data_IF_047891821294
#
_entry.id   IF_047891821294
#
_cell.length_a   1.000
_cell.length_b   1.000
_cell.length_c   1.000
_cell.angle_alpha   90.00
_cell.angle_beta   90.00
_cell.angle_gamma   90.00
#
_symmetry.space_group_name_H-M   'P 1'
#
loop_
_entity.id
_entity.type
_entity.pdbx_description
1 polymer ?
#
# COMPACT_ATOMS: atom_id res chain seq x y z
N UNK A 1 -13.10 -11.17 -10.54
CA UNK A 1 -12.62 -10.88 -9.11
C UNK A 1 -12.30 -12.30 -8.19
N UNK A 2 -13.53 -13.26 -7.91
CA UNK A 2 -13.47 -14.27 -7.41
C UNK A 2 -12.41 -15.98 -8.20
N UNK A 3 -12.65 -15.21 -9.05
CA UNK A 3 -11.63 -16.52 -9.92
C UNK A 3 -9.99 -16.15 -9.63
N UNK A 4 -10.16 -14.52 -9.31
CA UNK A 4 -8.47 -14.07 -9.30
C UNK A 4 -7.78 -14.13 -7.80
N UNK A 5 -8.89 -14.08 -6.98
CA UNK A 5 -8.79 -14.69 -5.75
C UNK A 5 -8.95 -15.59 -4.76
N UNK A 6 -9.54 -16.49 -5.38
CA UNK A 6 -9.62 -18.05 -5.06
C UNK A 6 -11.53 -17.74 -3.67
N UNK A 7 -11.64 -16.61 -3.34
CA UNK A 7 -12.64 -16.79 -2.60
C UNK A 7 -13.48 -15.53 -3.03
N UNK A 8 -14.83 -14.87 -2.43
CA UNK A 8 -15.60 -13.87 -2.21
C UNK A 8 -14.88 -12.57 -1.47
N UNK A 9 -14.39 -11.55 -2.29
CA UNK A 9 -13.77 -10.41 -1.89
C UNK A 9 -14.95 -9.76 -0.55
N UNK A 10 -14.30 -9.66 0.93
CA UNK A 10 -14.84 -9.52 2.06
C UNK A 10 -14.75 -7.68 1.69
N UNK A 11 -16.31 -7.39 1.96
CA UNK A 11 -16.06 -5.79 1.70
C UNK A 11 -15.97 -5.20 0.84
N UNK A 12 -16.20 -5.85 -0.82
CA UNK A 12 -16.13 -5.06 -2.06
C UNK A 12 -16.70 -3.94 -2.10
N UNK A 13 -16.21 -3.28 -2.65
CA UNK A 13 -17.17 -1.85 -2.71
C UNK A 13 -16.97 -1.22 -4.30
N UNK A 14 -15.41 -1.66 -5.50
CA UNK A 14 -15.11 -0.90 -6.08
C UNK A 14 -14.14 -1.24 -7.22
N UNK A 15 -13.83 -1.78 -8.30
CA UNK A 15 -12.94 -1.57 -9.16
C UNK A 15 -12.08 -0.23 -8.78
N UNK A 16 -11.03 -0.35 -8.45
CA UNK A 16 -10.09 0.80 -8.64
C UNK A 16 -9.47 1.11 -9.87
N UNK A 17 -9.09 -0.26 -10.09
CA UNK A 17 -8.25 0.10 -11.44
C UNK A 17 -8.51 -1.26 -12.27
N UNK A 18 -8.13 -1.35 -13.47
CA UNK A 18 -7.88 -2.48 -14.25
C UNK A 18 -6.32 -2.90 -14.90
N UNK A 19 -5.76 -3.56 -15.30
CA UNK A 19 -4.69 -3.94 -16.05
C UNK A 19 -5.01 -3.76 -17.50
N UNK A 20 -3.45 -3.94 -18.10
CA UNK A 20 -3.40 -3.78 -20.01
C UNK A 20 -4.59 -5.05 -19.72
N UNK A 21 -4.76 -6.39 -19.41
CA UNK A 21 -5.81 -7.34 -19.83
C UNK A 21 -7.25 -7.07 -19.57
N UNK A 22 -7.34 -5.84 -19.20
CA UNK A 22 -8.88 -5.71 -18.57
C UNK A 22 -9.40 -6.17 -17.34
N UNK A 23 -8.82 -7.09 -16.64
CA UNK A 23 -8.86 -7.83 -15.52
C UNK A 23 -8.68 -6.53 -14.12
N UNK A 24 -9.39 -6.35 -13.06
CA UNK A 24 -8.87 -5.85 -11.95
C UNK A 24 -7.94 -5.95 -11.17
N UNK A 25 -7.05 -4.97 -11.05
CA UNK A 25 -5.47 -4.25 -10.41
C UNK A 25 -6.16 -4.29 -9.23
N UNK A 26 -6.87 -3.45 -8.90
CA UNK A 26 -6.57 -2.71 -7.33
C UNK A 26 -8.07 -2.86 -7.42
N UNK A 27 -8.74 -3.76 -5.93
CA UNK A 27 -10.00 -2.55 -5.68
C UNK A 27 -9.83 -2.10 -4.57
N UNK A 28 -11.18 -1.35 -4.47
CA UNK A 28 -11.70 -0.58 -3.02
C UNK A 28 -12.64 -1.11 -2.12
N UNK A 29 -12.27 -1.82 -0.85
CA UNK A 29 -12.66 -2.21 0.17
C UNK A 29 -13.36 -1.44 1.82
N UNK A 30 -14.24 -1.82 2.37
CA UNK A 30 -15.01 -1.26 3.36
C UNK A 30 -13.51 -0.96 4.14
N UNK A 31 -13.53 -0.05 5.02
CA UNK A 31 -12.41 0.16 6.17
C UNK A 31 -12.74 -0.53 7.21
N UNK A 32 -14.03 -1.24 7.58
CA UNK A 32 -14.45 -1.67 8.27
C UNK A 32 -15.16 -3.25 8.26
N UNK A 33 -15.27 -4.10 8.74
CA UNK A 33 -15.73 -5.57 8.85
C UNK A 33 -16.36 -6.26 9.82
N UNK A 34 -17.59 -6.14 9.12
CA UNK A 34 -18.73 -6.66 10.47
C UNK A 34 -17.98 -8.63 10.22
N UNK A 35 -17.99 -9.03 11.59
CA UNK A 35 -17.73 -10.58 11.76
C UNK A 35 -19.36 -11.08 12.14
N UNK A 36 -19.63 -11.94 11.58
CA UNK A 36 -21.18 -12.74 12.33
C UNK A 36 -20.41 -14.18 13.47
N UNK A 37 -20.94 -13.66 14.37
CA UNK A 37 -20.94 -14.50 15.48
C UNK A 37 -19.42 -14.15 16.66
N UNK A 38 -19.24 -12.76 16.22
CA UNK A 38 -17.93 -12.70 18.29
C UNK A 38 -18.72 -12.43 18.74
N UNK A 39 -18.30 -12.70 19.79
CA UNK A 39 -18.56 -13.23 21.19
C UNK A 39 -18.26 -11.84 22.45
N UNK A 40 -17.90 -10.71 21.95
CA UNK A 40 -17.75 -9.53 22.32
C UNK A 40 -18.26 -8.81 21.38
N UNK A 41 -19.36 -7.41 21.55
CA UNK A 41 -19.51 -6.30 20.92
C UNK A 41 -18.30 -5.82 19.69
N UNK A 42 -16.95 -5.62 20.18
CA UNK A 42 -15.92 -5.44 20.13
C UNK A 42 -14.89 -5.87 19.11
N UNK A 43 -15.38 -7.68 19.13
CA UNK A 43 -14.65 -8.28 18.41
C UNK A 43 -15.79 -8.30 16.54
N UNK A 44 -17.36 -8.18 17.12
CA UNK A 44 -17.79 -8.40 15.99
C UNK A 44 -17.72 -6.90 14.68
N UNK A 45 -16.83 -5.92 15.33
CA UNK A 45 -16.42 -4.89 14.18
C UNK A 45 -14.96 -5.14 13.88
N UNK A 46 -13.76 -4.94 13.16
CA UNK A 46 -12.48 -5.31 12.58
C UNK A 46 -11.98 -4.31 11.52
N UNK A 47 -11.03 -3.44 11.96
CA UNK A 47 -10.95 -2.96 11.12
C UNK A 47 -9.79 -3.07 9.67
N UNK A 48 -10.04 -3.14 8.85
CA UNK A 48 -9.00 -3.65 7.40
C UNK A 48 -8.20 -3.14 7.32
N UNK A 49 -6.80 -3.77 6.98
CA UNK A 49 -5.35 -3.48 7.58
C UNK A 49 -5.40 -2.49 5.75
N UNK A 50 -6.33 -2.64 4.79
CA UNK A 50 -5.50 -1.62 3.81
C UNK A 50 -7.75 -1.60 3.08
N UNK A 51 -7.77 -0.05 2.34
CA UNK A 51 -8.79 -0.14 1.36
C UNK A 51 -8.77 -0.03 0.27
N UNK A 52 -7.59 0.04 -0.35
CA UNK A 52 -6.44 -0.62 -1.60
C UNK A 52 -6.36 -1.62 -1.59
N UNK A 53 -6.65 -2.89 -2.34
CA UNK A 53 -6.35 -4.05 -2.11
C UNK A 53 -6.01 -4.45 -4.08
N UNK A 54 -4.81 -5.12 -3.88
CA UNK A 54 -4.56 -5.82 -4.75
C UNK A 54 -4.59 -6.96 -5.32
N UNK A 55 -5.21 -7.49 -6.57
CA UNK A 55 -6.37 -8.65 -6.98
C UNK A 55 -5.62 -9.00 -8.06
N UNK A 56 -4.93 -8.84 -9.06
CA UNK A 56 -3.98 -8.96 -10.69
C UNK A 56 -3.17 -9.67 -9.93
N UNK A 57 -3.59 -11.25 -10.85
CA UNK A 57 -2.50 -12.54 -10.00
C UNK A 57 -0.91 -12.14 -10.13
N UNK A 58 -0.89 -11.44 -11.43
CA UNK A 58 0.41 -11.51 -11.89
C UNK A 58 1.16 -10.12 -11.18
N UNK A 59 0.41 -9.39 -11.01
CA UNK A 59 0.86 -8.15 -9.83
C UNK A 59 1.20 -8.13 -8.69
N UNK A 60 0.47 -9.04 -8.04
CA UNK A 60 0.45 -9.73 -6.85
C UNK A 60 1.74 -10.69 -6.85
N UNK A 61 1.93 -11.41 -7.54
CA UNK A 61 3.26 -12.12 -8.28
C UNK A 61 4.29 -11.64 -7.98
N UNK A 62 4.46 -10.48 -8.61
CA UNK A 62 5.60 -9.68 -9.13
C UNK A 62 6.07 -8.89 -7.98
N UNK A 63 5.58 -8.22 -6.85
CA UNK A 63 5.22 -7.48 -5.93
C UNK A 63 5.87 -8.53 -4.66
N UNK A 64 4.81 -9.51 -4.61
CA UNK A 64 5.91 -10.99 -3.77
C UNK A 64 6.79 -10.78 -3.84
N UNK A 65 7.89 -11.28 -5.24
CA UNK A 65 8.91 -11.56 -5.52
C UNK A 65 10.15 -10.09 -5.23
N UNK A 66 9.53 -9.22 -5.52
CA UNK A 66 9.97 -7.90 -4.47
C UNK A 66 10.28 -8.17 -3.00
N UNK A 67 9.67 -8.29 -2.50
CA UNK A 67 9.33 -8.52 -0.72
C UNK A 67 10.48 -9.25 -0.51
N UNK A 68 10.04 -10.25 -1.03
CA UNK A 68 10.79 -12.26 -0.89
C UNK A 68 12.52 -11.24 -1.34
N UNK A 69 12.72 -10.77 -2.20
CA UNK A 69 13.84 -10.05 -2.42
C UNK A 69 14.86 -9.14 -1.18
N UNK A 70 13.63 -9.03 -0.32
CA UNK A 70 14.24 -7.55 1.05
C UNK A 70 14.18 -6.81 0.40
N UNK A 71 13.12 -6.32 -0.74
CA UNK A 71 12.94 -4.28 -1.30
C UNK A 71 12.16 -4.07 -0.47
N UNK A 72 11.60 -4.65 0.96
CA UNK A 72 10.82 -3.71 1.90
C UNK A 72 11.76 -2.97 2.60
N UNK A 73 12.75 -3.68 2.97
CA UNK A 73 14.12 -3.09 3.81
C UNK A 73 14.89 -2.00 3.09
N UNK A 74 15.26 -2.43 2.12
CA UNK A 74 15.50 -1.47 1.01
C UNK A 74 15.00 -0.39 0.82
N UNK A 75 13.20 0.16 0.84
CA UNK A 75 12.74 0.80 0.64
C UNK A 75 12.54 1.85 1.81
N UNK A 76 12.81 1.15 3.02
CA UNK A 76 12.56 1.79 4.67
C UNK A 76 13.87 2.30 4.50
N UNK A 77 14.75 1.78 3.68
CA UNK A 77 16.01 2.46 4.20
C UNK A 77 16.32 3.89 3.52
N UNK A 78 16.12 3.57 2.26
CA UNK A 78 15.59 4.69 0.90
C UNK A 78 14.66 6.35 1.91
N UNK A 79 13.54 5.84 2.55
CA UNK A 79 12.63 6.51 2.99
C UNK A 79 13.37 7.40 3.77
N UNK A 80 14.50 6.77 4.64
CA UNK A 80 14.59 7.60 5.97
C UNK A 80 16.13 8.30 5.57
N UNK A 81 16.69 8.25 4.26
CA UNK A 81 17.52 8.98 3.80
C UNK A 81 16.85 9.91 2.78
N UNK A 82 15.56 10.08 2.42
CA UNK A 82 15.27 11.26 1.52
C UNK A 82 14.14 12.14 2.27
N UNK A 83 14.32 13.13 3.27
CA UNK A 83 13.84 13.80 3.49
C UNK A 83 12.48 14.37 2.55
N UNK A 84 12.88 14.79 1.12
CA UNK A 84 11.34 14.89 0.07
C UNK A 84 10.10 13.62 0.21
N UNK A 85 11.06 12.51 0.02
CA UNK A 85 9.98 11.56 0.25
C UNK A 85 9.43 11.13 1.33
N UNK A 86 9.85 11.16 2.29
CA UNK A 86 9.44 11.45 3.69
C UNK A 86 8.55 12.03 3.81
N UNK A 87 8.29 13.74 2.97
CA UNK A 87 7.23 14.45 3.80
C UNK A 87 6.27 13.67 2.53
N UNK A 88 6.53 13.14 1.36
CA UNK A 88 5.74 13.21 0.57
C UNK A 88 4.59 11.56 0.89
N UNK A 89 5.35 11.02 1.90
CA UNK A 89 4.67 9.40 2.11
C UNK A 89 4.23 10.34 3.58
N UNK A 90 4.62 10.96 4.30
CA UNK A 90 3.54 11.45 5.72
C UNK A 90 2.61 11.87 4.83
N UNK A 91 2.33 12.50 3.85
CA UNK A 91 0.95 13.25 3.04
C UNK A 91 0.02 12.22 2.59
N UNK A 92 1.00 11.65 1.92
CA UNK A 92 -0.02 10.10 0.88
C UNK A 92 -0.47 9.59 2.19
N UNK A 93 -0.17 9.36 3.56
CA UNK A 93 -0.48 8.74 4.51
C UNK A 93 -1.78 9.23 5.64
N UNK A 94 -1.57 10.69 5.67
CA UNK A 94 -2.92 11.60 6.15
C UNK A 94 -3.50 11.53 5.21
N UNK A 95 -3.71 11.49 3.92
CA UNK A 95 -4.84 11.75 2.61
C UNK A 95 -5.41 10.02 2.64
N UNK A 96 -4.63 9.25 2.77
CA UNK A 96 -5.03 7.91 2.55
C UNK A 96 -5.89 7.64 3.95
N UNK A 97 -5.31 8.06 5.41
CA UNK A 97 -6.97 8.12 6.62
C UNK A 97 -7.95 9.05 6.00
N UNK A 98 -8.06 10.05 5.88
CA UNK A 98 -8.81 10.57 5.38
C UNK A 98 -9.59 10.06 4.27
N UNK A 99 -9.41 9.35 3.37
CA UNK A 99 -10.30 8.85 2.39
C UNK A 99 -10.46 7.45 2.72
N UNK A 100 -9.73 7.00 3.67
CA UNK A 100 -10.31 5.55 4.33
C UNK A 100 -11.28 5.48 5.30
N UNK A 101 -11.83 7.39 6.37
CA UNK A 101 -13.04 7.55 6.31
C UNK A 101 -13.85 7.77 6.05
N UNK A 102 -13.82 8.49 4.58
CA UNK A 102 -15.00 8.67 4.04
C UNK A 102 -15.38 7.48 3.30
N UNK A 103 -14.72 6.89 3.27
CA UNK A 103 -15.67 5.64 2.86
C UNK A 103 -16.80 4.97 3.91
N UNK A 104 -17.20 5.33 5.20
CA UNK A 104 -17.81 5.41 6.07
C UNK A 104 -18.81 6.19 5.43
N UNK A 105 -19.93 5.68 5.45
CA UNK A 105 -21.66 6.59 6.03
C UNK A 105 -21.37 7.39 7.20
N UNK A 106 -21.66 8.46 7.45
CA UNK A 106 -21.67 9.40 8.50
C UNK A 106 -22.42 9.11 9.41
N UNK A 107 -23.62 8.13 9.73
CA UNK A 107 -23.98 7.64 10.85
C UNK A 107 -23.31 6.50 10.94
N UNK A 108 -22.73 5.67 10.32
CA UNK A 108 -21.88 4.40 10.01
C UNK A 108 -20.59 4.88 11.27
N UNK A 109 -20.06 5.93 10.70
CA UNK A 109 -18.67 6.55 11.56
C UNK A 109 -18.86 7.08 12.89
N UNK A 110 -19.84 7.79 12.72
CA UNK A 110 -20.82 8.22 14.16
C UNK A 110 -20.87 7.04 15.04
N UNK A 111 -21.48 6.22 14.51
CA UNK A 111 -21.66 4.18 15.64
C UNK A 111 -20.36 4.09 16.05
N UNK A 112 -19.21 3.77 15.17
CA UNK A 112 -18.52 3.04 14.98
C UNK A 112 -17.68 3.80 16.33
N UNK A 113 -17.65 5.28 16.21
CA UNK A 113 -17.22 6.40 17.25
C UNK A 113 -17.77 6.17 18.82
N UNK A 114 -18.80 6.09 18.90
CA UNK A 114 -19.52 5.48 20.00
C UNK A 114 -19.21 4.38 20.41
N UNK A 115 -19.81 3.33 19.83
CA UNK A 115 -19.24 1.88 20.53
C UNK A 115 -18.35 1.10 20.13
N UNK A 116 -17.64 1.94 19.63
CA UNK A 116 -15.92 1.19 19.40
C UNK A 116 -14.39 2.63 18.69
N UNK A 117 -14.80 3.04 19.90
CA UNK A 117 -13.96 3.94 19.67
C UNK A 117 -12.23 3.89 19.53
N UNK A 118 -11.64 2.77 20.19
CA UNK A 118 -10.78 2.26 19.75
C UNK A 118 -10.38 1.53 18.41
N UNK A 119 -11.53 1.02 17.61
CA UNK A 119 -11.47 0.85 15.97
C UNK A 119 -11.60 2.30 15.14
N UNK A 120 -12.49 3.11 15.82
CA UNK A 120 -12.82 4.46 14.97
C UNK A 120 -11.44 4.88 14.63
N UNK A 121 -11.01 5.00 15.84
CA UNK A 121 -9.20 5.47 15.93
C UNK A 121 -7.91 4.81 15.01
N UNK A 122 -8.40 3.54 14.85
CA UNK A 122 -7.43 2.89 14.09
C UNK A 122 -8.16 3.77 12.56
N UNK A 123 -9.57 3.42 12.54
CA UNK A 123 -9.70 3.60 10.69
C UNK A 123 -9.48 5.04 10.58
N UNK A 124 -9.20 6.25 11.41
CA UNK A 124 -9.32 7.72 11.21
C UNK A 124 -8.09 7.96 11.14
N UNK A 125 -6.76 7.03 11.96
CA UNK A 125 -5.61 7.49 11.80
C UNK A 125 -4.32 6.51 11.06
N UNK A 126 -4.84 5.33 10.85
CA UNK A 126 -3.73 4.07 10.58
C UNK A 126 -3.51 4.60 8.96
N UNK A 127 -2.36 4.13 8.46
CA UNK A 127 -1.73 4.48 6.89
C UNK A 127 -1.86 3.75 6.49
N UNK A 128 -1.67 3.90 5.10
CA UNK A 128 -1.42 2.54 4.26
C UNK A 128 -1.07 0.96 4.70
N UNK A 129 -1.60 0.02 4.46
CA UNK A 129 -1.20 -1.37 5.38
C UNK A 129 -1.40 -1.20 6.98
N UNK A 130 -2.78 -0.47 7.39
CA UNK A 130 -2.80 -0.40 9.11
C UNK A 130 -1.73 -0.34 9.94
N UNK A 131 -1.22 0.54 9.35
CA UNK A 131 0.20 1.49 9.99
C UNK A 131 0.06 2.13 11.36
N UNK A 132 -0.13 1.93 12.65
CA UNK A 132 -0.21 2.86 13.86
C UNK A 132 0.88 3.23 13.92
N UNK A 133 1.35 4.53 14.39
CA UNK A 133 2.65 5.53 14.81
C UNK A 133 2.83 6.72 14.39
N UNK A 134 3.56 7.34 15.21
CA UNK A 134 4.24 8.37 14.51
C UNK A 134 4.97 8.61 12.92
N UNK A 135 4.15 9.32 12.26
CA UNK A 135 4.88 9.58 10.42
C UNK A 135 6.47 9.59 10.63
N UNK A 136 7.12 9.37 11.54
CA UNK A 136 8.50 9.66 11.53
C UNK A 136 9.53 8.00 11.34
N UNK A 137 8.94 7.16 11.80
CA UNK A 137 9.06 5.85 11.23
C UNK A 137 8.48 4.79 10.37
N UNK A 138 9.42 4.74 9.26
CA UNK A 138 9.06 3.82 7.76
C UNK A 138 8.47 2.74 8.38
N UNK A 139 7.28 2.81 8.32
CA UNK A 139 6.47 1.81 8.97
C UNK A 139 6.00 0.84 7.94
N UNK A 140 6.92 0.98 6.43
CA UNK A 140 6.32 -0.55 5.55
C UNK A 140 6.53 -1.74 5.79
N UNK A 141 5.36 -2.09 6.05
CA UNK A 141 4.51 -3.96 6.45
C UNK A 141 4.87 -4.47 5.23
N UNK A 142 3.87 -3.97 3.96
CA UNK A 142 3.69 -4.90 2.90
C UNK A 142 3.96 -4.08 1.77
N UNK A 143 4.68 -4.25 0.48
CA UNK A 143 4.66 -3.11 -0.81
C UNK A 143 3.46 -3.16 -1.35
N UNK A 144 2.63 -4.34 -1.26
CA UNK A 144 1.23 -4.73 -2.05
C UNK A 144 0.12 -3.82 -1.33
N UNK A 145 0.15 -2.99 -0.36
CA UNK A 145 -0.80 -2.07 -0.17
C UNK A 145 -0.34 -0.69 -0.51
N UNK A 146 0.88 -0.37 -0.79
CA UNK A 146 1.39 1.20 -1.34
C UNK A 146 1.25 1.15 -2.51
N UNK A 147 1.26 -0.20 -3.61
CA UNK A 147 1.42 -0.26 -4.72
C UNK A 147 0.06 -0.17 -5.15
N UNK A 148 -1.18 -1.10 -4.40
CA UNK A 148 -2.17 -0.93 -4.60
C UNK A 148 -3.01 0.86 -4.63
N UNK A 149 -2.11 1.17 -3.55
CA UNK A 149 -2.56 2.78 -3.48
C UNK A 149 -1.91 3.80 -4.45
N UNK A 150 -0.75 3.45 -4.54
CA UNK A 150 -0.73 4.17 -5.95
C UNK A 150 -1.49 4.25 -7.16
N UNK A 151 -1.52 2.60 -7.62
CA UNK A 151 -2.52 2.66 -8.60
C UNK A 151 -3.82 3.52 -8.80
N UNK A 152 -4.23 3.58 -7.98
CA UNK A 152 -5.64 4.30 -7.24
C UNK A 152 -5.67 5.52 -6.94
N UNK A 153 -4.27 5.89 -6.50
CA UNK A 153 -4.20 7.61 -6.33
C UNK A 153 -3.02 8.17 -6.78
N UNK A 154 -2.37 7.23 -6.79
CA UNK A 154 -0.88 8.07 -7.75
C UNK A 154 -0.06 9.27 -7.03
N UNK A 155 0.03 8.85 -5.64
CA UNK A 155 0.46 10.17 -5.00
C UNK A 155 1.88 9.30 -3.54
N UNK A 156 1.43 8.47 -3.91
CA UNK A 156 2.30 7.69 -2.51
C UNK A 156 3.76 6.87 -3.18
N UNK A 157 4.90 7.56 -3.05
CA UNK A 157 6.03 7.47 -3.04
C UNK A 157 6.61 5.92 -3.25
N UNK A 158 6.38 5.42 -2.25
CA UNK A 158 6.70 4.05 -2.32
C UNK A 158 6.12 3.02 -3.15
N UNK A 159 4.77 3.41 -3.37
CA UNK A 159 3.79 2.73 -4.59
C UNK A 159 4.40 2.91 -5.84
N UNK A 160 4.97 4.32 -6.22
CA UNK A 160 5.74 4.86 -7.48
C UNK A 160 7.22 4.15 -7.25
N UNK A 161 8.24 3.85 -6.32
CA UNK A 161 9.36 2.81 -6.05
C UNK A 161 9.38 1.91 -6.81
N UNK A 162 8.13 0.87 -5.92
CA UNK A 162 7.75 -0.46 -6.33
C UNK A 162 7.24 -0.68 -7.94
N UNK A 163 6.52 0.74 -8.55
CA UNK A 163 5.96 0.56 -9.72
C UNK A 163 7.33 0.65 -11.17
N UNK A 164 8.61 1.50 -10.47
CA UNK A 164 9.83 1.89 -10.85
C UNK A 164 10.48 0.34 -10.84
N UNK A 165 10.38 -0.59 -9.84
CA UNK A 165 11.26 -2.17 -9.81
C UNK A 165 10.45 -2.79 -10.69
N UNK A 166 9.15 -2.65 -10.59
CA UNK A 166 8.43 -3.85 -11.78
C UNK A 166 8.98 -3.57 -13.32
N UNK A 167 8.95 -2.42 -13.49
CA UNK A 167 9.19 -1.77 -14.82
C UNK A 167 10.88 -2.71 -14.87
N UNK A 168 11.45 -2.14 -13.94
CA UNK A 168 13.02 -2.87 -14.45
C UNK A 168 13.59 -4.19 -14.23
N UNK A 169 12.59 -5.10 -13.60
CA UNK A 169 12.48 -6.22 -13.73
C UNK A 169 11.78 -6.61 -15.35
N UNK A 170 10.73 -6.52 -15.17
CA UNK A 170 10.49 -6.58 -16.80
C UNK A 170 11.30 -6.36 -18.03
N UNK A 171 12.41 -5.61 -17.69
CA UNK A 171 13.44 -5.33 -18.59
C UNK A 171 14.54 -6.27 -18.26
N UNK A 172 14.47 -6.99 -17.31
CA UNK A 172 15.98 -7.53 -16.90
C UNK A 172 16.83 -7.05 -16.30
N UNK A 173 16.64 -5.72 -15.89
CA UNK A 173 17.34 -4.68 -15.04
C UNK A 173 17.53 -4.37 -13.81
N UNK A 174 16.89 -5.46 -13.32
CA UNK A 174 16.69 -5.26 -11.71
C UNK A 174 17.79 -6.37 -10.98
N UNK A 175 18.98 -5.78 -10.88
CA UNK A 175 19.82 -6.26 -9.26
C UNK A 175 19.48 -6.52 -7.88
N UNK A 176 20.09 -6.94 -7.34
CA UNK A 176 19.70 -7.15 -5.79
C UNK A 176 19.98 -5.82 -4.88
N UNK A 177 18.93 -5.52 -4.28
CA UNK A 177 18.62 -4.39 -3.79
C UNK A 177 20.03 -3.44 -2.56
N UNK A 178 21.17 -4.59 -2.37
CA UNK A 178 22.58 -4.09 -2.33
C UNK A 178 23.71 -3.91 -2.58
N UNK A 179 23.03 -4.17 -3.98
CA UNK A 179 24.08 -3.84 -4.92
C UNK A 179 23.96 -2.40 -5.32
N UNK A 180 22.80 -1.35 -5.18
CA UNK A 180 22.46 -0.39 -5.46
C UNK A 180 23.16 0.85 -5.01
N UNK A 181 24.00 0.71 -3.85
CA UNK A 181 24.15 2.04 -2.76
C UNK A 181 25.84 2.28 -3.35
N UNK A 182 26.05 1.85 -4.64
CA UNK A 182 27.56 2.29 -5.41
C UNK A 182 27.07 3.37 -6.04
N UNK A 183 27.07 4.65 -6.27
CA UNK A 183 27.31 5.76 -7.20
C UNK A 183 27.62 5.36 -8.53
N UNK A 184 27.03 4.80 -9.92
CA UNK A 184 27.67 4.98 -10.71
C UNK A 184 29.06 5.80 -10.87
N UNK A 185 30.67 4.80 -11.38
CA UNK A 185 31.45 6.04 -11.77
C UNK A 185 30.23 6.91 -12.40
N UNK A 186 30.65 8.21 -12.63
CA UNK A 186 30.95 8.93 -13.68
C UNK A 186 31.62 8.81 -15.32
N UNK A 187 31.57 8.02 -16.17
CA UNK A 187 32.07 7.63 -17.36
C UNK A 187 32.75 9.15 -17.39
N UNK A 188 34.15 8.96 -17.43
CA UNK A 188 35.24 10.33 -17.62
C UNK A 188 35.17 10.19 -19.20
N UNK A 189 35.06 11.46 -19.59
CA UNK A 189 34.57 11.48 -21.05
C UNK A 189 35.33 10.86 -21.86
N UNK A 190 35.99 10.37 -22.60
CA UNK A 190 37.00 10.48 -23.61
C UNK A 190 37.60 11.37 -24.06
N UNK A 191 38.79 11.25 -23.68
CA UNK A 191 40.15 12.48 -24.55
C UNK A 191 40.09 12.04 -25.71
N UNK A 192 39.52 13.38 -26.85
CA UNK A 192 39.92 13.28 -28.23
C UNK A 192 41.39 13.64 -28.31
N UNK A 193 41.80 13.16 -28.69
CA UNK A 193 43.52 13.45 -28.85
C UNK A 193 43.39 14.47 -29.98
#
# INVERSE_FOLDING_TARGET
MERQIGRKPRGFLRVATRCPFGLPETIVTRPVLREDGGTSPERRVKPFPTVFWLTCPGAVRAVSELEALGYVRELQRRLAGDASAFEAYREATRSYANYRLSLLPADEAARLAAEHPGQYEVVARSGIGGVLGKPDAAGIKCLHAHYADYLARGTNPIGKWVRELLVEKARGELGPPERRQAPRPRRAPRGEE
#
